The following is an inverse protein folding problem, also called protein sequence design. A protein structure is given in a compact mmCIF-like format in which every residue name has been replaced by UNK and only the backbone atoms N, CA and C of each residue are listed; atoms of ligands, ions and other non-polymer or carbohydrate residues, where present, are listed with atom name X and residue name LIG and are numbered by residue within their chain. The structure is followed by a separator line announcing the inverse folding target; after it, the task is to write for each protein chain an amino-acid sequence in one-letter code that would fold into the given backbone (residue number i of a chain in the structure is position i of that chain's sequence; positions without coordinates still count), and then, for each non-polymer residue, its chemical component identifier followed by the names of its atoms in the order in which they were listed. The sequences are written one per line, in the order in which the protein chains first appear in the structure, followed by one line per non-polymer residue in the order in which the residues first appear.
data_IF_120715106859
#
_entry.id   IF_120715106859
#
_cell.length_a   1.000
_cell.length_b   1.000
_cell.length_c   1.000
_cell.angle_alpha   90.00
_cell.angle_beta   90.00
_cell.angle_gamma   90.00
#
_symmetry.space_group_name_H-M   'P 1'
#
loop_
_entity.id
_entity.type
_entity.pdbx_description
1 polymer ?
#
# COMPACT_ATOMS: atom_id res chain seq x y z
N UNK A 1 -16.25 -11.83 35.62
CA UNK A 1 -15.47 -11.02 34.55
C UNK A 1 -15.13 -9.80 35.24
N UNK A 2 -13.61 -9.47 35.35
CA UNK A 2 -13.50 -7.56 36.18
C UNK A 2 -14.03 -6.94 35.18
N UNK A 3 -14.47 -5.85 35.45
CA UNK A 3 -15.12 -4.36 35.23
C UNK A 3 -14.09 -3.79 34.24
N UNK A 4 -13.56 -4.21 33.36
CA UNK A 4 -12.29 -3.19 32.68
C UNK A 4 -12.93 -1.82 31.98
N UNK A 5 -12.84 -0.53 32.49
CA UNK A 5 -13.24 0.90 32.19
C UNK A 5 -12.35 1.43 31.28
N UNK A 6 -12.55 1.65 30.03
CA UNK A 6 -11.36 2.54 29.33
C UNK A 6 -11.73 3.83 29.82
N UNK A 7 -10.46 4.60 29.82
CA UNK A 7 -10.55 6.20 29.71
C UNK A 7 -10.37 6.96 28.22
N UNK A 8 -12.10 6.77 27.92
CA UNK A 8 -12.15 7.30 26.40
C UNK A 8 -13.47 8.31 26.84
N UNK A 9 -13.20 9.57 25.76
CA UNK A 9 -14.81 10.21 26.06
C UNK A 9 -15.53 9.59 25.14
N UNK A 10 -17.34 9.50 25.84
CA UNK A 10 -18.21 9.26 25.03
C UNK A 10 -18.57 9.86 23.77
N UNK A 11 -18.46 11.09 23.64
CA UNK A 11 -18.36 11.49 22.29
C UNK A 11 -17.12 12.70 21.88
N UNK A 12 -17.17 13.39 20.58
CA UNK A 12 -16.17 14.51 19.93
C UNK A 12 -17.43 15.56 19.95
N UNK A 13 -16.54 16.63 19.30
CA UNK A 13 -17.14 17.99 18.61
C UNK A 13 -16.66 17.85 17.40
N UNK A 14 -17.33 18.85 16.38
CA UNK A 14 -16.65 19.19 15.03
C UNK A 14 -15.24 19.67 15.57
N UNK A 15 -15.26 20.60 16.33
CA UNK A 15 -14.06 21.15 16.64
C UNK A 15 -12.54 20.10 16.55
N UNK A 16 -13.00 19.21 17.49
CA UNK A 16 -11.83 18.35 18.17
C UNK A 16 -11.94 17.22 16.34
N UNK A 17 -12.59 16.93 15.64
CA UNK A 17 -12.44 15.96 13.90
C UNK A 17 -11.51 17.53 13.48
N UNK A 18 -11.75 18.82 13.64
CA UNK A 18 -11.33 19.39 13.04
C UNK A 18 -9.49 19.93 12.91
N UNK A 19 -9.20 20.02 14.29
CA UNK A 19 -8.19 20.24 14.98
C UNK A 19 -7.35 18.80 14.57
N UNK A 20 -7.62 17.56 14.90
CA UNK A 20 -7.14 16.31 14.21
C UNK A 20 -6.79 16.23 12.75
N UNK A 21 -7.87 16.58 12.00
CA UNK A 21 -7.66 16.83 10.66
C UNK A 21 -6.46 17.76 9.98
N UNK A 22 -6.28 18.65 10.94
CA UNK A 22 -5.39 19.90 10.60
C UNK A 22 -3.73 19.55 11.04
N UNK A 23 -3.72 18.42 12.13
CA UNK A 23 -2.42 18.38 12.64
C UNK A 23 -2.06 17.25 11.55
N UNK A 24 -2.66 16.53 10.87
CA UNK A 24 -2.49 15.55 9.91
C UNK A 24 -2.03 16.02 8.54
N UNK A 25 -2.54 17.36 8.48
CA UNK A 25 -2.67 18.76 6.84
C UNK A 25 -3.44 17.80 6.39
N UNK A 26 -4.38 16.87 6.22
CA UNK A 26 -5.70 16.94 5.24
C UNK A 26 -6.99 17.37 4.97
N UNK A 27 -6.97 17.69 3.51
CA UNK A 27 -8.36 18.03 3.39
C UNK A 27 -9.71 17.42 3.60
N UNK A 28 -10.47 18.23 3.89
CA UNK A 28 -11.79 17.55 4.73
C UNK A 28 -12.44 16.18 3.65
N UNK A 29 -11.56 16.21 1.97
CA UNK A 29 -12.37 14.84 1.62
C UNK A 29 -11.22 14.01 1.83
N UNK A 30 -9.48 14.17 1.66
CA UNK A 30 -8.93 12.95 2.04
C UNK A 30 -9.15 12.71 3.53
N UNK A 31 -9.70 13.35 4.61
CA UNK A 31 -9.74 12.99 5.94
C UNK A 31 -10.86 12.12 6.04
N UNK A 32 -12.32 12.34 5.31
CA UNK A 32 -13.20 11.63 5.28
C UNK A 32 -12.68 10.32 4.36
N UNK A 33 -12.31 10.19 3.51
CA UNK A 33 -11.70 8.77 2.73
C UNK A 33 -10.92 8.14 4.14
N UNK A 34 -10.12 8.37 4.69
CA UNK A 34 -9.23 7.86 5.73
C UNK A 34 -10.35 7.55 7.11
N UNK A 35 -11.21 7.84 7.43
CA UNK A 35 -11.82 8.02 8.18
C UNK A 35 -13.18 6.80 7.51
N UNK A 36 -13.19 6.87 6.59
CA UNK A 36 -14.15 5.49 6.17
C UNK A 36 -15.44 6.48 5.72
N UNK A 37 -15.51 7.38 5.84
CA UNK A 37 -16.96 9.00 5.77
C UNK A 37 -17.06 9.13 4.34
N UNK A 38 -18.64 9.79 3.90
CA UNK A 38 -18.59 10.63 2.67
C UNK A 38 -18.43 11.90 3.67
N UNK A 39 -17.22 12.96 2.36
CA UNK A 39 -17.10 14.50 2.50
C UNK A 39 -18.52 15.04 3.13
N UNK A 40 -19.75 14.66 2.87
CA UNK A 40 -20.97 15.41 3.26
C UNK A 40 -20.89 15.43 4.91
N UNK A 41 -20.41 14.19 4.99
CA UNK A 41 -20.82 13.79 6.60
C UNK A 41 -19.44 14.60 7.09
N UNK A 42 -18.22 14.77 6.64
CA UNK A 42 -17.21 15.44 7.46
C UNK A 42 -17.81 16.87 7.68
N UNK A 43 -18.50 17.25 6.29
CA UNK A 43 -18.14 18.87 6.10
C UNK A 43 -19.75 19.00 7.35
N UNK A 44 -20.69 17.99 7.50
CA UNK A 44 -21.62 18.51 8.30
C UNK A 44 -21.01 17.98 9.60
N UNK A 45 -19.97 17.42 10.08
CA UNK A 45 -19.60 17.15 11.41
C UNK A 45 -18.92 18.41 12.13
N UNK A 46 -17.91 18.81 10.78
CA UNK A 46 -17.00 20.43 11.05
C UNK A 46 -17.59 22.04 11.24
N UNK A 47 -18.92 21.44 10.73
CA UNK A 47 -20.10 22.57 10.82
C UNK A 47 -20.58 23.54 11.76
N UNK A 48 -21.20 21.50 12.32
CA UNK A 48 -21.88 21.41 13.28
C UNK A 48 -21.47 21.06 14.69
N UNK A 49 -21.65 22.06 16.46
CA UNK A 49 -21.29 21.40 16.92
C UNK A 49 -22.12 20.19 18.13
N UNK A 50 -22.38 19.44 16.97
CA UNK A 50 -23.15 18.69 17.13
C UNK A 50 -22.55 17.22 18.13
N UNK A 51 -22.71 16.77 19.31
CA UNK A 51 -21.89 15.68 19.72
C UNK A 51 -21.78 13.76 18.92
N UNK A 52 -20.74 14.26 18.46
CA UNK A 52 -20.48 12.90 17.63
C UNK A 52 -19.85 11.69 18.21
N UNK A 53 -20.53 10.66 18.07
CA UNK A 53 -20.61 9.17 18.97
C UNK A 53 -20.00 8.30 18.35
N UNK A 54 -19.88 7.22 18.90
CA UNK A 54 -19.41 6.00 17.99
C UNK A 54 -17.77 5.80 17.55
N UNK A 55 -17.45 4.87 17.04
CA UNK A 55 -16.11 4.73 16.56
C UNK A 55 -15.17 5.30 16.28
N UNK A 56 -15.45 5.99 15.66
CA UNK A 56 -14.66 7.61 15.47
C UNK A 56 -14.46 8.08 16.89
N UNK A 57 -14.56 8.15 17.68
CA UNK A 57 -14.21 9.15 19.33
C UNK A 57 -12.88 7.77 19.68
N UNK A 58 -12.70 6.83 19.29
CA UNK A 58 -11.63 6.05 19.38
C UNK A 58 -10.39 6.29 18.61
N UNK A 59 -10.92 5.75 17.39
CA UNK A 59 -10.45 6.13 15.98
C UNK A 59 -9.15 7.53 15.82
N UNK A 60 -10.16 8.48 16.49
CA UNK A 60 -9.75 10.23 16.72
C UNK A 60 -8.38 10.26 17.71
N UNK A 61 -8.43 9.42 18.93
CA UNK A 61 -7.62 9.55 19.88
C UNK A 61 -6.65 8.59 19.29
N UNK A 62 -6.84 7.94 18.56
CA UNK A 62 -5.55 6.94 18.07
C UNK A 62 -4.75 7.90 17.52
N UNK A 63 -5.71 8.67 16.11
CA UNK A 63 -4.41 9.52 15.18
C UNK A 63 -4.22 10.73 15.82
N UNK A 64 -4.79 11.36 16.76
CA UNK A 64 -4.26 12.10 17.60
C UNK A 64 -2.86 11.85 18.61
N UNK A 65 -2.59 10.43 19.18
CA UNK A 65 -1.75 10.29 19.41
C UNK A 65 -0.87 9.67 18.80
N UNK A 66 -0.78 9.22 17.45
CA UNK A 66 0.07 8.23 16.53
C UNK A 66 -0.07 9.20 14.98
N UNK A 67 -0.10 10.66 14.60
CA UNK A 67 -0.13 10.84 13.83
C UNK A 67 0.39 10.66 12.17
N UNK A 68 1.94 10.22 12.92
CA UNK A 68 2.87 9.72 12.14
C UNK A 68 2.89 8.12 11.65
N UNK A 69 2.25 7.53 12.29
CA UNK A 69 1.00 6.19 11.22
C UNK A 69 0.48 6.95 9.63
N UNK A 70 -0.41 8.09 9.64
CA UNK A 70 -1.17 8.24 8.43
C UNK A 70 0.10 8.54 7.52
N UNK A 71 1.06 9.26 7.66
CA UNK A 71 2.98 9.63 7.03
C UNK A 71 2.85 7.91 6.55
N UNK A 72 3.43 6.59 7.38
CA UNK A 72 3.63 5.89 7.19
C UNK A 72 2.87 5.12 6.11
N UNK A 73 1.70 5.32 5.65
CA UNK A 73 0.70 4.50 5.25
C UNK A 73 0.28 5.59 3.79
N UNK A 74 0.98 6.38 3.82
CA UNK A 74 0.43 7.49 2.41
C UNK A 74 1.09 6.70 1.59
N UNK A 75 0.35 6.93 0.54
CA UNK A 75 1.30 6.41 -0.74
C UNK A 75 1.92 8.08 -1.42
N UNK A 76 3.24 7.50 -2.08
CA UNK A 76 3.64 9.16 -2.65
C UNK A 76 3.58 9.19 -3.85
N UNK A 77 3.54 10.38 -4.81
CA UNK A 77 3.13 10.30 -6.23
C UNK A 77 4.15 9.43 -6.91
N UNK A 78 3.72 9.58 -7.76
CA UNK A 78 4.71 8.36 -8.86
C UNK A 78 5.77 8.94 -9.27
N UNK A 79 6.88 8.88 -9.44
CA UNK A 79 8.44 9.58 -9.16
C UNK A 79 8.83 8.85 -10.45
N UNK A 80 8.73 7.54 -11.09
CA UNK A 80 9.32 6.74 -12.39
C UNK A 80 8.20 6.75 -13.16
N UNK A 81 8.42 6.31 -14.59
CA UNK A 81 7.05 6.13 -15.59
C UNK A 81 6.66 4.24 -15.56
N UNK A 82 7.49 3.59 -14.84
CA UNK A 82 6.46 2.49 -14.56
C UNK A 82 6.22 1.99 -12.83
N UNK A 83 5.32 1.73 -12.41
CA UNK A 83 4.87 1.21 -10.99
C UNK A 83 4.41 0.26 -10.60
N UNK A 84 5.06 -0.25 -10.00
CA UNK A 84 4.51 -1.49 -9.51
C UNK A 84 4.31 -1.98 -7.89
N UNK A 85 2.89 -2.65 -7.57
CA UNK A 85 2.39 -3.13 -6.42
C UNK A 85 2.54 -4.36 -5.68
N UNK A 86 4.02 -4.58 -5.13
CA UNK A 86 4.15 -5.77 -4.94
C UNK A 86 3.02 -5.87 -3.67
N UNK A 87 1.86 -7.14 -3.70
CA UNK A 87 0.97 -7.54 -2.90
C UNK A 87 1.18 -8.92 -2.31
N UNK A 88 0.48 -8.85 -0.67
CA UNK A 88 0.41 -10.35 -0.39
C UNK A 88 -1.18 -10.41 -0.37
N UNK A 89 -2.25 -10.79 -0.82
CA UNK A 89 -3.73 -10.73 -1.02
C UNK A 89 -4.11 -9.63 -1.22
N UNK A 90 -4.98 -8.80 -0.41
CA UNK A 90 -5.62 -7.69 -0.12
C UNK A 90 -4.43 -6.78 0.20
N UNK A 91 -3.42 -6.61 0.86
CA UNK A 91 -2.28 -5.62 1.24
C UNK A 91 -1.38 -5.55 0.36
N UNK A 92 -0.90 -3.81 0.96
CA UNK A 92 0.16 -3.68 -0.60
C UNK A 92 1.16 -3.86 0.55
N UNK A 93 2.27 -4.81 0.11
CA UNK A 93 3.84 -4.84 1.01
C UNK A 93 4.60 -3.94 0.35
N UNK A 94 5.19 -3.81 -0.88
CA UNK A 94 5.83 -2.63 -1.56
C UNK A 94 5.88 -2.48 -2.79
N UNK A 95 5.57 -0.83 -2.23
CA UNK A 95 5.25 -0.16 -3.78
C UNK A 95 6.84 0.66 -4.33
N UNK A 96 6.92 0.19 -5.44
CA UNK A 96 8.25 0.06 -6.52
C UNK A 96 8.26 1.01 -7.84
N UNK A 97 8.84 1.93 -7.91
CA UNK A 97 8.93 3.35 -8.78
C UNK A 97 9.86 2.66 -9.66
N UNK A 98 9.80 2.56 -11.27
CA UNK A 98 11.16 1.89 -12.40
C UNK A 98 11.30 3.46 -13.33
N UNK A 99 12.64 3.21 -13.38
CA UNK A 99 12.66 4.43 -14.53
C UNK A 99 14.08 3.43 -15.32
N UNK A 100 12.84 2.58 -16.43
CA UNK A 100 13.61 1.83 -17.46
C UNK A 100 14.68 2.04 -18.06
N UNK A 101 14.95 3.43 -18.44
CA UNK A 101 15.83 3.88 -19.33
C UNK A 101 17.21 4.47 -18.38
N UNK A 102 16.99 4.71 -17.57
CA UNK A 102 17.94 5.47 -16.29
C UNK A 102 18.41 4.41 -15.38
N UNK A 103 17.98 3.11 -15.43
CA UNK A 103 18.36 2.14 -14.57
C UNK A 103 18.05 2.71 -13.16
N UNK A 104 16.55 3.44 -12.34
CA UNK A 104 17.09 3.83 -11.02
C UNK A 104 15.72 2.98 -10.97
N UNK A 105 15.38 2.74 -9.43
CA UNK A 105 14.37 1.69 -8.43
C UNK A 105 14.32 2.90 -7.16
N UNK A 106 13.30 2.97 -6.86
CA UNK A 106 12.28 3.59 -5.76
C UNK A 106 11.50 2.87 -5.01
N UNK A 107 11.58 2.37 -3.89
CA UNK A 107 10.72 1.50 -3.01
C UNK A 107 10.13 2.52 -1.95
N UNK A 108 8.82 1.81 -1.45
CA UNK A 108 8.27 2.35 -0.15
C UNK A 108 7.72 0.57 0.83
N UNK A 109 7.84 0.14 1.82
CA UNK A 109 7.38 -0.70 2.24
C UNK A 109 6.49 -0.13 2.81
N UNK A 110 5.54 -0.87 2.87
CA UNK A 110 4.47 -0.81 3.95
C UNK A 110 4.07 -1.71 4.92
N UNK A 111 4.80 -3.15 5.21
CA UNK A 111 4.87 -4.19 6.17
C UNK A 111 5.92 -3.98 6.59
N UNK A 112 5.95 -4.21 8.00
CA UNK A 112 7.57 -4.54 9.43
C UNK A 112 8.10 -5.66 8.94
N UNK A 113 7.32 -7.19 8.58
CA UNK A 113 7.22 -8.27 7.84
C UNK A 113 8.54 -7.92 6.78
N UNK A 114 9.95 -8.66 6.81
CA UNK A 114 10.76 -8.50 5.74
C UNK A 114 10.52 -9.68 4.74
N UNK A 115 10.00 -10.74 5.35
CA UNK A 115 9.06 -12.20 4.35
C UNK A 115 8.57 -10.97 3.36
N UNK A 116 7.82 -10.42 3.62
CA UNK A 116 6.56 -10.05 2.57
C UNK A 116 6.88 -8.62 2.10
N UNK A 117 8.33 -8.29 2.04
CA UNK A 117 8.83 -6.69 1.35
C UNK A 117 9.45 -7.41 0.32
N UNK A 118 9.45 -6.68 -0.77
CA UNK A 118 9.97 -7.29 -2.81
C UNK A 118 10.97 -7.98 -2.40
N UNK A 119 12.42 -6.70 -1.61
CA UNK A 119 13.64 -6.54 -1.52
C UNK A 119 14.37 -7.03 -0.02
N UNK A 120 13.41 -7.94 1.02
CA UNK A 120 13.61 -8.29 2.00
C UNK A 120 14.15 -6.99 2.97
N UNK A 121 15.12 -7.11 3.40
CA UNK A 121 15.82 -5.72 3.87
C UNK A 121 17.08 -4.71 3.44
N UNK A 122 16.74 -4.63 1.74
CA UNK A 122 17.40 -3.92 1.02
C UNK A 122 16.43 -2.48 1.30
N UNK A 123 16.69 -1.39 1.62
CA UNK A 123 15.82 -0.14 1.66
C UNK A 123 16.20 0.96 0.31
N UNK A 124 17.01 0.70 -0.17
CA UNK A 124 17.53 1.29 -1.58
C UNK A 124 18.33 0.16 -2.85
N UNK A 125 16.86 -0.75 -2.90
CA UNK A 125 17.67 -1.52 -4.19
C UNK A 125 17.91 -0.94 -5.82
N UNK A 126 19.57 -1.40 -6.49
CA UNK A 126 19.83 -1.49 -7.32
C UNK A 126 18.82 -1.82 -8.14
N UNK A 127 19.41 -1.65 -9.96
CA UNK A 127 18.33 -1.66 -11.11
C UNK A 127 18.71 -3.57 -10.87
N UNK A 128 19.93 -3.83 -10.58
CA UNK A 128 20.17 -5.56 -11.19
C UNK A 128 19.48 -6.28 -9.56
N UNK A 129 19.04 -5.72 -8.41
CA UNK A 129 18.08 -6.06 -7.59
C UNK A 129 16.54 -6.79 -8.01
N UNK A 130 15.78 -4.86 -8.98
CA UNK A 130 14.79 -5.52 -9.52
C UNK A 130 14.86 -6.42 -10.56
N UNK A 131 15.38 -6.67 -10.96
CA UNK A 131 15.94 -7.36 -12.15
C UNK A 131 15.87 -8.82 -12.06
N UNK A 132 16.41 -8.94 -10.74
CA UNK A 132 17.14 -10.32 -9.38
C UNK A 132 15.09 -10.52 -9.11
N UNK A 133 14.40 -9.37 -8.48
CA UNK A 133 13.46 -9.30 -8.17
C UNK A 133 12.21 -10.30 -8.76
N UNK A 134 12.50 -9.54 -10.42
CA UNK A 134 11.17 -9.82 -11.49
C UNK A 134 11.36 -11.44 -11.32
N UNK A 135 12.86 -11.69 -12.12
CA UNK A 135 13.18 -13.15 -11.93
C UNK A 135 12.63 -13.98 -11.09
N UNK A 136 13.01 -13.55 -9.77
CA UNK A 136 12.11 -14.07 -8.62
C UNK A 136 10.69 -14.48 -8.42
N UNK A 137 9.76 -13.91 -9.44
CA UNK A 137 8.46 -13.62 -9.77
C UNK A 137 7.95 -14.29 -11.09
N UNK A 138 8.71 -15.23 -11.67
CA UNK A 138 8.67 -15.94 -13.09
C UNK A 138 9.27 -17.18 -12.79
N UNK A 139 8.77 -18.39 -13.19
CA UNK A 139 9.21 -19.85 -13.29
C UNK A 139 10.84 -19.33 -13.83
N UNK A 140 11.69 -20.77 -13.61
CA UNK A 140 12.48 -21.07 -13.82
C UNK A 140 13.05 -20.97 -15.31
N UNK A 141 14.28 -20.12 -15.74
CA UNK A 141 14.51 -20.20 -17.01
C UNK A 141 15.15 -21.87 -17.55
N UNK A 142 15.72 -22.75 -16.40
CA UNK A 142 15.63 -23.94 -16.87
C UNK A 142 14.40 -24.81 -16.62
N UNK A 143 13.50 -24.69 -16.15
CA UNK A 143 11.79 -25.48 -16.35
C UNK A 143 11.98 -26.23 -17.33
N UNK A 144 11.70 -27.58 -17.49
CA UNK A 144 11.79 -28.40 -18.55
C UNK A 144 10.34 -27.76 -19.34
N UNK A 145 10.26 -27.70 -20.88
CA UNK A 145 9.24 -27.22 -21.69
C UNK A 145 9.31 -25.89 -21.61
N UNK A 146 10.03 -24.88 -21.06
CA UNK A 146 9.66 -23.51 -21.60
C UNK A 146 9.39 -23.20 -22.63
N UNK A 147 9.77 -23.24 -23.55
CA UNK A 147 9.43 -23.16 -25.24
C UNK A 147 7.85 -22.84 -24.86
N UNK A 148 6.97 -23.72 -24.65
CA UNK A 148 5.44 -24.31 -24.49
C UNK A 148 5.02 -23.11 -23.56
N UNK A 149 5.14 -23.14 -22.55
CA UNK A 149 4.84 -22.08 -21.56
C UNK A 149 5.02 -20.80 -22.12
N UNK A 150 6.34 -20.04 -22.60
CA UNK A 150 6.36 -18.91 -23.04
C UNK A 150 5.18 -18.70 -24.44
N UNK A 151 4.70 -19.80 -25.16
CA UNK A 151 3.72 -20.28 -26.08
C UNK A 151 2.17 -20.05 -26.04
N UNK A 152 2.23 -20.45 -24.68
CA UNK A 152 0.46 -20.32 -24.00
C UNK A 152 0.20 -19.02 -23.32
N UNK A 153 1.87 -18.28 -23.03
CA UNK A 153 1.66 -17.08 -22.76
C UNK A 153 1.38 -15.91 -23.52
N UNK A 154 1.64 -16.30 -24.95
CA UNK A 154 1.74 -15.87 -26.18
C UNK A 154 3.02 -14.82 -25.87
N UNK A 155 4.01 -15.23 -25.87
CA UNK A 155 5.49 -14.39 -25.45
C UNK A 155 6.29 -14.82 -26.77
N UNK A 156 7.72 -14.31 -27.14
CA UNK A 156 8.11 -15.09 -28.18
C UNK A 156 9.45 -14.99 -27.51
N UNK A 157 9.60 -14.87 -26.32
CA UNK A 157 11.17 -14.75 -25.55
C UNK A 157 10.45 -15.09 -24.37
N UNK A 158 11.98 -15.11 -22.85
CA UNK A 158 11.69 -15.05 -22.06
C UNK A 158 12.30 -13.41 -21.37
N UNK A 159 11.06 -13.21 -20.97
CA UNK A 159 11.32 -11.46 -20.27
C UNK A 159 10.52 -11.62 -18.79
N UNK A 160 10.98 -11.48 -18.03
CA UNK A 160 10.20 -11.04 -16.91
C UNK A 160 9.58 -10.08 -16.64
N UNK A 161 8.94 -9.29 -17.13
CA UNK A 161 8.09 -8.01 -16.81
C UNK A 161 7.16 -8.76 -18.23
N UNK A 162 7.42 -9.02 -18.95
CA UNK A 162 6.53 -9.49 -19.90
C UNK A 162 5.58 -10.84 -19.28
N UNK A 163 6.42 -11.86 -18.61
CA UNK A 163 5.77 -13.00 -17.78
C UNK A 163 4.52 -12.30 -16.63
N UNK A 164 5.19 -11.55 -15.98
CA UNK A 164 4.92 -10.62 -15.18
C UNK A 164 3.34 -9.84 -15.39
N UNK A 165 3.33 -9.48 -16.46
CA UNK A 165 2.13 -8.42 -17.37
C UNK A 165 1.14 -9.84 -17.40
N UNK A 166 1.39 -11.41 -17.87
CA UNK A 166 0.77 -12.66 -18.54
C UNK A 166 -0.07 -12.97 -17.27
N UNK A 167 0.87 -13.07 -16.11
CA UNK A 167 0.36 -13.81 -14.76
C UNK A 167 0.25 -13.13 -13.43
N UNK A 168 0.34 -11.51 -13.71
CA UNK A 168 0.18 -10.82 -12.16
C UNK A 168 1.49 -11.28 -11.50
N UNK A 169 2.69 -12.11 -11.79
CA UNK A 169 3.80 -12.64 -11.30
C UNK A 169 3.13 -13.25 -9.81
N UNK A 170 2.33 -14.35 -10.35
CA UNK A 170 1.67 -14.82 -8.83
C UNK A 170 2.32 -16.49 -9.25
N UNK A 171 2.74 -16.70 -7.99
CA UNK A 171 3.50 -18.71 -8.03
C UNK A 171 2.38 -19.30 -6.69
N UNK A 172 2.43 -20.64 -7.32
CA UNK A 172 1.48 -21.78 -6.92
C UNK A 172 1.98 -22.09 -5.50
N UNK A 173 2.45 -21.43 -4.68
CA UNK A 173 2.84 -21.61 -3.18
C UNK A 173 2.75 -20.56 -2.42
N UNK A 174 2.08 -19.31 -3.24
CA UNK A 174 1.83 -17.95 -2.31
C UNK A 174 1.01 -17.43 -2.71
N UNK A 175 0.63 -16.39 -2.02
CA UNK A 175 -0.66 -15.26 -2.33
C UNK A 175 0.30 -14.42 -2.32
N UNK A 176 1.19 -13.93 -3.12
CA UNK A 176 2.21 -12.72 -3.64
C UNK A 176 1.65 -12.63 -5.22
N UNK A 177 1.47 -11.09 -5.44
CA UNK A 177 1.26 -10.79 -6.84
C UNK A 177 1.53 -9.35 -7.03
N UNK A 178 1.37 -9.20 -8.33
CA UNK A 178 1.68 -7.41 -8.81
C UNK A 178 1.07 -6.85 -9.57
N UNK A 179 0.53 -5.83 -9.21
CA UNK A 179 -0.07 -4.94 -9.73
C UNK A 179 0.78 -3.60 -10.89
N UNK A 180 0.87 -3.90 -11.82
CA UNK A 180 1.37 -2.96 -12.58
C UNK A 180 0.37 -1.80 -13.11
N UNK A 181 1.06 -0.65 -12.95
CA UNK A 181 0.52 1.21 -13.28
C UNK A 181 1.91 1.62 -14.55
N UNK A 182 1.45 1.80 -15.44
CA UNK A 182 2.18 2.40 -16.75
C UNK A 182 1.51 4.06 -16.77
#
# INVERSE_FOLDING_TARGET
MNNINFAIQEYVTGSDIKRVRKTLQLTQKKFAELLGVSKATMERWETKEDKITGPVVLLLKILENHPEYVMKIQIPDKEYGLRMWYMHEQEICTLIDVDELKKRVKIKNYTDNIMFQAFGNLKEPTYEDYEAFLESRCFPKSRDKMKLILKDLDLPFYDPLMIIQKTEGRMAEDHFWIRIER
#
